data_IF_787477728677
#
_entry.id   IF_787477728677
#
_cell.length_a   1.000
_cell.length_b   1.000
_cell.length_c   1.000
_cell.angle_alpha   90.00
_cell.angle_beta   90.00
_cell.angle_gamma   90.00
#
_symmetry.space_group_name_H-M   'P 1'
#
loop_
_entity.id
_entity.type
_entity.pdbx_description
1 polymer ?
#
# COMPACT_ATOMS: atom_id res chain seq x y z
N UNK A 1 3.63 -17.08 -15.31
CA UNK A 1 4.85 -16.99 -14.16
C UNK A 1 3.92 -15.98 -13.20
N UNK A 2 2.99 -16.25 -12.30
CA UNK A 2 2.43 -14.99 -11.33
C UNK A 2 3.62 -14.36 -10.95
N UNK A 3 3.72 -13.17 -11.31
CA UNK A 3 4.63 -12.38 -10.32
C UNK A 3 4.20 -11.60 -9.36
N UNK A 4 4.82 -12.51 -8.42
CA UNK A 4 4.47 -10.95 -6.94
C UNK A 4 4.54 -9.64 -6.76
N UNK A 5 3.16 -9.12 -6.78
CA UNK A 5 3.65 -7.66 -6.52
C UNK A 5 4.29 -7.00 -5.50
N UNK A 6 5.33 -5.86 -5.69
CA UNK A 6 6.13 -5.85 -5.15
C UNK A 6 5.79 -4.42 -4.07
N UNK A 7 4.61 -4.46 -3.98
CA UNK A 7 3.67 -3.47 -3.60
C UNK A 7 2.35 -3.95 -3.10
N UNK A 8 1.82 -4.36 -1.63
CA UNK A 8 0.62 -4.48 -1.44
C UNK A 8 -0.03 -3.41 -0.85
N UNK A 9 -1.49 -3.18 -1.39
CA UNK A 9 -2.19 -2.44 -0.35
C UNK A 9 -2.99 -3.00 0.34
N UNK A 10 -3.39 -2.31 1.57
CA UNK A 10 -4.32 -3.24 2.55
C UNK A 10 -5.73 -2.96 2.08
N UNK A 11 -6.60 -3.80 1.65
CA UNK A 11 -7.87 -3.90 1.35
C UNK A 11 -8.61 -4.15 2.81
N UNK A 12 -8.19 -3.90 4.13
CA UNK A 12 -8.98 -4.49 5.15
C UNK A 12 -10.27 -3.98 5.76
N UNK A 13 -11.38 -4.27 6.00
CA UNK A 13 -12.68 -3.56 6.23
C UNK A 13 -12.75 -2.07 6.74
N UNK A 14 -11.60 -1.65 7.28
CA UNK A 14 -11.17 -0.09 8.12
C UNK A 14 -10.52 0.32 7.08
N UNK A 15 -9.29 0.20 5.94
CA UNK A 15 -9.06 0.67 5.08
C UNK A 15 -9.89 1.13 3.53
N UNK A 16 -10.57 0.15 3.35
CA UNK A 16 -12.25 0.44 2.94
C UNK A 16 -13.12 1.07 3.11
N UNK A 17 -13.38 1.18 4.10
CA UNK A 17 -14.58 2.46 5.15
C UNK A 17 -13.54 3.60 5.06
N UNK A 18 -12.43 4.02 5.20
CA UNK A 18 -11.78 5.23 5.30
C UNK A 18 -11.69 5.91 3.82
N UNK A 19 -12.13 4.88 2.52
CA UNK A 19 -11.48 5.10 1.50
C UNK A 19 -10.11 5.77 1.18
N UNK A 20 -9.36 5.03 1.56
CA UNK A 20 -7.81 5.32 0.82
C UNK A 20 -6.75 4.79 0.30
N UNK A 21 -7.67 3.63 -0.08
CA UNK A 21 -6.88 2.95 -1.31
C UNK A 21 -6.69 3.17 -2.69
N UNK A 22 -7.69 4.41 -3.17
CA UNK A 22 -7.39 4.87 -4.11
C UNK A 22 -6.21 6.36 -4.02
N UNK A 23 -6.38 6.83 -3.04
CA UNK A 23 -5.22 7.66 -3.06
C UNK A 23 -3.65 6.86 -2.84
N UNK A 24 -3.46 6.25 -2.14
CA UNK A 24 -2.95 4.97 -2.16
C UNK A 24 -2.15 4.66 -3.27
N UNK A 25 -3.22 4.07 -3.97
CA UNK A 25 -3.09 3.39 -5.42
C UNK A 25 -2.30 4.34 -6.02
N UNK A 26 -2.93 5.37 -5.98
CA UNK A 26 -2.46 6.74 -7.64
C UNK A 26 -0.97 7.42 -6.75
N UNK A 27 -0.55 7.34 -5.27
CA UNK A 27 0.84 7.36 -4.82
C UNK A 27 2.07 6.37 -5.25
N UNK A 28 1.28 5.00 -5.42
CA UNK A 28 1.84 3.94 -5.87
C UNK A 28 2.55 3.85 -7.27
N UNK A 29 1.56 4.23 -8.08
CA UNK A 29 1.59 4.36 -9.53
C UNK A 29 2.58 5.30 -9.73
N UNK A 30 3.04 6.22 -9.23
CA UNK A 30 4.41 6.79 -9.51
C UNK A 30 5.79 6.81 -9.28
N UNK A 31 5.73 5.82 -8.42
CA UNK A 31 6.83 4.64 -7.95
C UNK A 31 6.71 3.40 -8.97
N UNK A 32 6.30 2.96 -8.87
CA UNK A 32 6.04 1.26 -9.28
C UNK A 32 4.86 1.26 -10.68
N UNK A 33 4.69 0.44 -11.47
CA UNK A 33 4.19 -0.21 -12.81
C UNK A 33 2.46 -0.74 -11.99
N UNK A 34 1.66 -0.01 -12.15
CA UNK A 34 0.10 -0.69 -12.28
C UNK A 34 0.55 -2.66 -12.12
N UNK A 35 0.99 -2.88 -12.82
CA UNK A 35 1.64 -4.65 -12.25
C UNK A 35 2.41 -5.04 -11.65
N UNK A 36 2.90 -4.17 -10.80
CA UNK A 36 3.37 -4.19 -9.70
C UNK A 36 3.25 -3.85 -8.22
N UNK A 37 1.87 -3.52 -8.25
CA UNK A 37 0.74 -2.66 -6.90
C UNK A 37 -0.47 -4.29 -7.29
N UNK A 38 -0.34 -4.58 -5.63
CA UNK A 38 -1.09 -5.89 -5.48
C UNK A 38 -2.40 -4.87 -4.55
N UNK A 39 -3.33 -5.95 -3.95
CA UNK A 39 -4.10 -5.71 -3.03
C UNK A 39 -3.74 -6.67 -1.65
N UNK A 40 -3.47 -6.43 -0.78
CA UNK A 40 -3.27 -7.52 0.41
C UNK A 40 -4.07 -7.25 1.68
N UNK A 41 -4.55 -8.99 1.64
CA UNK A 41 -5.60 -8.73 3.21
C UNK A 41 -4.70 -7.78 4.51
N UNK A 42 -5.64 -7.60 5.41
CA UNK A 42 -5.38 -7.13 6.87
C UNK A 42 -3.92 -7.15 7.03
N UNK A 43 -3.13 -5.93 7.49
CA UNK A 43 -1.89 -5.43 8.10
C UNK A 43 -1.80 -5.53 9.72
N UNK A 44 -3.10 -5.47 10.32
CA UNK A 44 -3.01 -4.84 11.53
C UNK A 44 -3.05 -3.32 11.87
N UNK A 45 -2.40 -2.76 10.73
CA UNK A 45 -2.02 -1.84 10.88
C UNK A 45 -3.53 -0.41 10.66
N UNK A 46 -4.15 -0.89 10.59
CA UNK A 46 -6.22 -0.13 10.85
C UNK A 46 -6.16 1.18 11.56
N UNK A 47 -5.13 1.72 12.54
CA UNK A 47 -5.56 2.57 12.96
C UNK A 47 -5.23 3.79 12.36
N UNK A 48 -3.82 3.39 11.13
CA UNK A 48 -3.41 4.48 10.84
C UNK A 48 -4.45 4.52 9.07
N UNK A 49 -5.12 3.72 8.42
CA UNK A 49 -5.74 3.64 7.26
C UNK A 49 -5.29 3.70 6.10
N UNK A 50 -3.86 3.54 6.19
CA UNK A 50 -3.16 3.93 4.85
C UNK A 50 -2.01 3.08 4.99
N UNK A 51 -2.41 1.61 4.88
CA UNK A 51 -1.36 0.62 5.22
C UNK A 51 -1.18 -0.21 3.61
N UNK A 52 0.46 -0.40 3.97
CA UNK A 52 0.56 -1.23 2.55
C UNK A 52 1.87 -2.09 2.92
N UNK A 53 2.17 -2.72 2.35
CA UNK A 53 2.81 -4.01 2.06
C UNK A 53 4.38 -4.17 1.38
N UNK A 54 5.47 -3.77 1.60
CA UNK A 54 6.47 -3.97 0.51
C UNK A 54 7.39 -4.44 1.08
N UNK A 55 7.88 -5.55 0.29
CA UNK A 55 9.40 -6.60 0.51
C UNK A 55 9.06 -7.31 1.73
N UNK A 56 7.42 -7.65 2.01
CA UNK A 56 7.21 -8.28 3.27
C UNK A 56 7.02 -7.47 4.50
N UNK A 57 7.10 -6.37 4.48
CA UNK A 57 7.22 -5.48 6.00
C UNK A 57 6.16 -4.30 5.52
N UNK A 58 4.87 -4.15 6.44
CA UNK A 58 4.05 -3.41 6.84
C UNK A 58 4.13 -2.07 6.85
N UNK A 59 3.60 -0.76 6.17
CA UNK A 59 4.31 0.31 6.13
C UNK A 59 3.29 1.29 6.83
N UNK A 60 2.78 2.08 7.54
CA UNK A 60 1.98 3.23 7.03
C UNK A 60 2.26 4.71 6.21
N UNK A 61 1.47 4.88 4.94
CA UNK A 61 1.98 5.61 3.88
C UNK A 61 0.88 6.73 4.17
N UNK A 62 1.28 7.74 4.84
CA UNK A 62 0.29 8.73 5.23
C UNK A 62 0.24 9.96 3.91
N UNK A 63 1.52 9.51 3.74
CA UNK A 63 1.94 10.65 2.04
C UNK A 63 2.98 10.02 1.18
N UNK A 64 3.24 10.69 -0.28
CA UNK A 64 3.58 10.30 -0.50
C UNK A 64 5.36 10.40 -0.05
N UNK A 65 5.79 11.33 0.88
CA UNK A 65 6.92 11.20 1.36
C UNK A 65 7.18 10.60 2.31
N UNK A 66 6.17 9.80 2.96
CA UNK A 66 6.76 8.84 3.66
C UNK A 66 7.15 7.43 2.80
N UNK A 67 6.56 7.31 2.01
CA UNK A 67 6.52 5.94 1.01
C UNK A 67 7.88 6.05 0.33
N UNK A 68 8.21 7.43 0.26
CA UNK A 68 9.60 7.60 -0.35
C UNK A 68 11.19 7.14 0.16
N UNK A 69 10.80 7.88 1.60
CA UNK A 69 11.45 7.45 2.71
C UNK A 69 11.33 5.71 2.95
N UNK A 70 10.64 4.67 2.66
CA UNK A 70 10.70 3.44 2.78
C UNK A 70 11.33 2.82 1.53
N UNK A 71 11.40 3.30 0.57
CA UNK A 71 11.64 2.92 -0.82
C UNK A 71 13.60 3.27 -1.13
N UNK A 72 13.74 4.64 -0.36
CA UNK A 72 15.15 4.73 -0.48
C UNK A 72 15.79 4.19 0.03
#
# INVERSE_FOLDING_TARGET
MFKTPKVQICNGVACTKAGTQGFVHEWLLEYFNENEIGTCSCLGLCHDNFSVLYKGKAYSVFTKKTFKRIID
#
